data_IF_516284131135
#
_entry.id   IF_516284131135
#
_cell.length_a   1.000
_cell.length_b   1.000
_cell.length_c   1.000
_cell.angle_alpha   90.00
_cell.angle_beta   90.00
_cell.angle_gamma   90.00
#
_symmetry.space_group_name_H-M   'P 1'
#
loop_
_entity.id
_entity.type
_entity.pdbx_description
1 polymer ?
#
# COMPACT_ATOMS: atom_id res chain seq x y z
N UNK A 1 13.41 2.81 15.68
CA UNK A 1 12.51 3.20 16.42
C UNK A 1 11.37 2.39 16.79
N UNK A 2 11.23 2.74 18.46
CA UNK A 2 9.95 1.92 19.17
C UNK A 2 8.99 1.99 18.54
N UNK A 3 8.26 1.05 19.32
CA UNK A 3 6.52 1.13 18.96
C UNK A 3 5.75 2.15 19.04
N UNK A 4 6.22 2.68 19.83
CA UNK A 4 5.23 4.17 20.63
C UNK A 4 5.36 5.42 19.75
N UNK A 5 7.26 5.29 19.38
CA UNK A 5 7.50 6.47 18.26
C UNK A 5 7.05 6.33 17.00
N UNK A 6 6.77 5.38 16.59
CA UNK A 6 5.86 4.57 15.24
C UNK A 6 4.59 4.79 15.26
N UNK A 7 3.97 4.67 16.13
CA UNK A 7 2.71 4.86 16.37
C UNK A 7 1.97 6.11 16.41
N UNK A 8 2.99 7.35 17.47
CA UNK A 8 2.66 8.80 17.42
C UNK A 8 3.08 9.72 15.81
N UNK A 9 4.25 9.07 15.11
CA UNK A 9 4.31 9.36 13.75
C UNK A 9 3.25 9.31 12.96
N UNK A 10 3.03 8.37 12.78
CA UNK A 10 1.72 7.47 12.13
C UNK A 10 0.72 7.63 12.33
N UNK A 11 0.33 8.27 13.64
CA UNK A 11 -1.38 8.99 14.07
C UNK A 11 -1.03 10.66 13.35
N UNK A 12 0.35 10.98 13.87
CA UNK A 12 0.88 12.72 13.44
C UNK A 12 0.26 12.75 11.63
N UNK A 13 1.01 11.77 11.03
CA UNK A 13 0.78 11.87 9.90
C UNK A 13 -0.09 11.74 9.12
N UNK A 14 -1.65 11.11 9.82
CA UNK A 14 -2.90 10.59 9.63
C UNK A 14 -3.58 11.94 9.72
N UNK A 15 -3.29 12.68 10.64
CA UNK A 15 -3.66 13.90 11.35
C UNK A 15 -3.46 15.11 10.40
N UNK A 16 -1.82 15.34 10.35
CA UNK A 16 -2.00 16.04 9.46
C UNK A 16 -2.73 16.22 7.76
N UNK A 17 -2.57 15.06 7.37
CA UNK A 17 -3.62 14.76 5.73
C UNK A 17 -4.50 15.52 6.27
N UNK A 18 -5.43 15.02 7.55
CA UNK A 18 -7.20 15.32 7.60
C UNK A 18 -6.97 16.33 7.63
N UNK A 19 -6.36 17.11 8.45
CA UNK A 19 -5.98 19.00 8.51
C UNK A 19 -5.38 19.80 7.31
N UNK A 20 -5.56 18.94 6.27
CA UNK A 20 -4.97 19.41 4.54
C UNK A 20 -3.87 19.74 4.61
N UNK A 21 -2.67 19.46 5.71
CA UNK A 21 -1.27 19.14 5.73
C UNK A 21 -0.73 18.19 4.96
N UNK A 22 -0.95 18.25 3.81
CA UNK A 22 -0.50 16.64 3.27
C UNK A 22 1.33 16.48 2.85
N UNK A 23 1.52 17.87 2.84
CA UNK A 23 3.34 17.76 2.13
C UNK A 23 3.06 17.23 3.88
N UNK A 24 2.91 18.04 4.90
CA UNK A 24 3.80 17.08 6.45
C UNK A 24 3.68 15.67 6.28
N UNK A 25 2.47 15.59 6.24
CA UNK A 25 1.79 13.76 5.87
C UNK A 25 2.63 13.41 5.30
N UNK A 26 3.43 13.51 3.57
CA UNK A 26 4.15 13.08 2.75
C UNK A 26 5.45 12.52 3.37
N UNK A 27 6.09 14.20 4.10
CA UNK A 27 7.87 13.81 4.37
C UNK A 27 7.62 13.00 5.66
N UNK A 28 6.49 13.10 6.15
CA UNK A 28 6.72 11.81 7.82
C UNK A 28 6.34 10.48 7.25
N UNK A 29 5.96 10.19 6.21
CA UNK A 29 5.79 8.93 5.56
C UNK A 29 7.16 8.87 5.04
N UNK A 30 7.51 9.54 4.10
CA UNK A 30 8.66 9.15 3.66
C UNK A 30 10.01 8.47 4.42
N UNK A 31 10.23 9.71 5.45
CA UNK A 31 10.81 9.52 6.96
C UNK A 31 11.06 8.16 7.26
N UNK A 32 9.29 7.43 7.63
CA UNK A 32 9.37 6.19 8.21
C UNK A 32 9.70 5.69 7.21
N UNK A 33 9.34 5.26 5.50
CA UNK A 33 9.58 4.63 5.08
C UNK A 33 11.11 4.06 4.41
N UNK A 34 12.10 5.28 4.64
CA UNK A 34 13.34 5.28 5.08
C UNK A 34 13.78 4.87 5.98
N UNK A 35 13.41 4.98 7.02
CA UNK A 35 14.25 4.17 8.36
C UNK A 35 14.54 3.33 8.49
N UNK A 36 15.58 2.64 8.74
CA UNK A 36 16.37 1.21 8.41
C UNK A 36 16.19 0.22 9.36
N UNK A 37 15.44 1.26 10.71
CA UNK A 37 15.19 0.32 12.26
C UNK A 37 13.78 -0.40 12.07
N UNK A 38 12.68 0.75 10.92
CA UNK A 38 11.74 0.02 11.32
C UNK A 38 11.22 -1.58 10.36
N UNK A 39 10.42 -2.19 11.13
CA UNK A 39 10.29 -3.47 10.43
C UNK A 39 9.47 -3.35 9.58
N UNK A 40 10.04 -4.35 8.39
CA UNK A 40 9.47 -4.48 7.12
C UNK A 40 7.65 -4.33 6.49
N UNK A 41 7.28 -5.27 7.85
CA UNK A 41 5.90 -5.20 7.83
C UNK A 41 5.05 -3.71 8.12
N UNK A 42 5.69 -3.09 8.99
CA UNK A 42 5.61 -1.32 9.28
C UNK A 42 5.69 -0.65 7.66
N UNK A 43 6.90 -1.20 7.33
CA UNK A 43 7.02 0.19 6.23
C UNK A 43 6.34 -0.38 4.86
N UNK A 44 5.73 -1.89 5.05
CA UNK A 44 4.88 -1.96 3.91
C UNK A 44 3.08 -1.12 4.12
N UNK A 45 2.69 -1.10 5.01
CA UNK A 45 1.76 -0.37 6.00
C UNK A 45 2.09 1.29 5.50
N UNK A 46 3.39 1.84 5.81
CA UNK A 46 3.57 3.14 6.06
C UNK A 46 3.20 3.83 4.19
N UNK A 47 3.97 2.57 3.00
CA UNK A 47 4.19 2.69 1.38
C UNK A 47 2.46 2.65 1.54
N UNK A 48 1.79 2.03 1.75
CA UNK A 48 0.48 2.12 1.45
C UNK A 48 -0.12 3.39 1.72
N UNK A 49 0.09 3.65 3.02
CA UNK A 49 -0.22 5.39 3.22
C UNK A 49 0.42 6.44 2.56
N UNK A 50 1.33 6.44 2.10
CA UNK A 50 2.00 7.49 1.64
C UNK A 50 1.45 7.26 0.10
N UNK A 51 1.32 6.39 -0.37
CA UNK A 51 0.55 6.13 -1.89
C UNK A 51 -0.74 6.68 -1.89
N UNK A 52 -1.33 6.43 -0.96
CA UNK A 52 -2.91 7.30 -0.34
C UNK A 52 -2.89 8.56 -0.43
N UNK A 53 -2.37 8.88 0.82
CA UNK A 53 -1.80 10.40 0.13
C UNK A 53 -1.42 11.13 -0.68
N UNK A 54 -0.48 10.39 -1.64
CA UNK A 54 -0.39 10.92 -3.23
C UNK A 54 -1.33 10.68 -3.80
N UNK A 55 -1.92 10.04 -3.83
CA UNK A 55 -2.97 10.09 -4.65
C UNK A 55 -3.70 10.95 -4.15
N UNK A 56 -4.52 11.25 -3.03
CA UNK A 56 -5.32 12.28 -2.97
C UNK A 56 -4.85 13.58 -3.43
N UNK A 57 -3.50 14.14 -3.02
CA UNK A 57 -2.74 15.54 -3.63
C UNK A 57 -2.93 15.49 -5.01
N UNK A 58 -2.96 14.46 -5.93
CA UNK A 58 -2.95 14.32 -7.22
C UNK A 58 -1.05 14.25 -7.82
N UNK A 59 -0.51 13.75 -6.70
CA UNK A 59 0.79 13.30 -7.34
C UNK A 59 1.33 12.25 -8.59
N UNK A 60 2.17 12.63 -9.46
CA UNK A 60 2.25 11.56 -10.41
C UNK A 60 1.64 10.28 -10.13
N UNK A 61 0.89 9.70 -11.40
CA UNK A 61 0.60 8.17 -10.94
C UNK A 61 2.01 7.22 -11.06
N UNK A 62 2.99 7.97 -11.67
CA UNK A 62 4.42 7.09 -11.52
C UNK A 62 5.23 7.02 -10.07
N UNK A 63 4.71 7.90 -9.28
CA UNK A 63 5.53 8.00 -7.90
C UNK A 63 4.51 7.47 -7.32
N UNK A 64 3.13 7.29 -7.15
CA UNK A 64 2.55 6.85 -6.59
C UNK A 64 2.94 4.82 -6.52
N UNK A 65 2.99 4.29 -7.94
CA UNK A 65 3.01 3.15 -8.24
C UNK A 65 4.72 2.66 -7.66
N UNK A 66 5.67 4.00 -7.64
CA UNK A 66 6.58 3.61 -7.63
C UNK A 66 7.27 3.15 -5.75
N UNK A 67 5.75 4.06 -4.87
CA UNK A 67 5.36 3.68 -3.33
C UNK A 67 4.94 2.39 -3.26
N UNK A 68 4.13 2.03 -4.14
CA UNK A 68 3.51 0.73 -3.64
C UNK A 68 4.41 -0.64 -4.28
N UNK A 69 5.26 -0.14 -5.26
CA UNK A 69 6.50 -1.33 -5.57
C UNK A 69 7.22 -1.62 -4.46
N UNK A 70 7.92 -0.63 -3.55
CA UNK A 70 8.54 -0.26 -3.04
C UNK A 70 8.00 -1.16 -1.44
N UNK A 71 6.75 -0.95 -1.31
CA UNK A 71 6.14 -1.35 -0.14
C UNK A 71 5.52 -3.21 -0.57
N UNK A 72 5.36 -3.44 -1.63
CA UNK A 72 5.64 -5.03 -2.47
C UNK A 72 7.03 -5.59 -2.07
N UNK A 73 7.86 -4.77 -2.44
CA UNK A 73 9.53 -5.26 -2.15
C UNK A 73 10.28 -5.84 -0.75
N UNK A 74 9.46 -4.92 -0.16
CA UNK A 74 9.61 -5.29 1.45
C UNK A 74 8.82 -6.15 1.70
N UNK A 75 7.47 -6.37 1.55
CA UNK A 75 6.79 -7.50 2.29
C UNK A 75 6.97 -9.20 1.83
N UNK A 76 7.23 -9.13 0.42
CA UNK A 76 7.12 -10.13 -0.42
C UNK A 76 7.96 -10.90 -0.06
N UNK A 77 8.81 -10.92 1.00
CA UNK A 77 9.89 -12.05 1.98
C UNK A 77 9.45 -12.63 3.17
N UNK A 78 8.15 -11.61 3.87
CA UNK A 78 7.18 -12.32 4.35
C UNK A 78 6.33 -12.95 4.00
N UNK A 79 5.50 -13.21 2.89
CA UNK A 79 4.69 -14.27 2.32
C UNK A 79 3.30 -13.09 2.59
N UNK A 80 3.05 -11.78 2.61
CA UNK A 80 2.18 -11.30 2.50
C UNK A 80 2.37 -10.43 1.63
N UNK A 81 0.63 -9.85 1.33
CA UNK A 81 0.31 -9.42 -0.02
C UNK A 81 -0.90 -8.20 0.36
N UNK A 82 -0.59 -7.38 1.32
CA UNK A 82 -0.63 -5.99 1.33
C UNK A 82 -0.88 -5.22 0.74
N UNK A 83 0.57 -4.64 0.34
CA UNK A 83 1.12 -3.66 -0.35
C UNK A 83 0.80 -3.57 -2.13
N UNK A 84 0.82 -5.11 -1.89
CA UNK A 84 0.18 -5.77 -3.34
C UNK A 84 -0.91 -5.74 -3.68
N UNK A 85 -2.54 -5.76 -2.89
CA UNK A 85 -3.45 -5.74 -3.00
C UNK A 85 -3.97 -4.20 -2.87
N UNK A 86 -3.20 -3.69 -1.89
CA UNK A 86 -3.45 -2.07 -2.10
C UNK A 86 -3.50 -1.58 -3.54
N UNK A 87 -2.37 -1.81 -4.02
CA UNK A 87 -1.59 -1.69 -5.54
C UNK A 87 -2.85 -1.88 -6.13
N UNK A 88 -3.33 -2.75 -6.61
CA UNK A 88 -4.27 -3.27 -7.11
C UNK A 88 -5.99 -2.77 -7.56
N UNK A 89 -5.93 -2.23 -5.92
CA UNK A 89 -7.49 -1.77 -5.62
C UNK A 89 -7.67 -0.18 -6.06
N UNK A 90 -5.61 0.58 -6.14
CA UNK A 90 -5.88 1.45 -6.77
C UNK A 90 -5.83 1.76 -7.94
N UNK A 91 -5.00 0.55 -9.06
CA UNK A 91 -5.27 0.61 -10.45
C UNK A 91 -6.68 0.01 -10.89
N UNK A 92 -7.32 -0.25 -10.36
CA UNK A 92 -9.02 -0.12 -10.16
C UNK A 92 -9.12 0.74 -10.31
N UNK A 93 -8.68 2.00 -9.31
CA UNK A 93 -9.46 2.80 -9.45
C UNK A 93 -9.30 4.46 -9.93
N UNK A 94 -8.51 4.20 -10.80
CA UNK A 94 -7.44 4.64 -12.31
C UNK A 94 -8.27 4.25 -13.11
N UNK A 95 -9.19 2.72 -13.52
CA UNK A 95 -9.55 2.34 -14.60
C UNK A 95 -8.77 1.17 -15.23
N UNK A 96 -7.45 1.46 -14.71
CA UNK A 96 -5.79 0.49 -15.27
C UNK A 96 -6.57 -1.27 -14.88
N UNK A 97 -8.12 -1.64 -15.09
CA UNK A 97 -8.84 -2.92 -14.88
C UNK A 97 -7.84 -4.07 -14.80
N UNK A 98 -7.67 -3.93 -16.09
CA UNK A 98 -6.48 -5.27 -16.85
C UNK A 98 -5.39 -5.44 -16.01
N UNK A 99 -5.08 -4.08 -15.49
CA UNK A 99 -3.18 -4.05 -14.55
C UNK A 99 -3.72 -4.84 -12.86
N UNK A 100 -5.02 -4.40 -12.78
CA UNK A 100 -5.54 -4.77 -11.11
C UNK A 100 -5.70 -6.13 -11.79
N UNK A 101 -6.33 -6.80 -12.11
CA UNK A 101 -6.74 -8.17 -12.30
C UNK A 101 -5.70 -8.93 -12.71
N UNK A 102 -4.69 -8.91 -13.16
CA UNK A 102 -3.67 -9.35 -12.88
C UNK A 102 -2.55 -9.34 -12.07
N UNK A 103 -2.74 -8.71 -10.72
CA UNK A 103 -2.14 -8.43 -9.77
C UNK A 103 -2.85 -9.68 -9.12
N UNK A 104 -4.77 -9.37 -8.95
CA UNK A 104 -5.29 -10.24 -8.15
C UNK A 104 -5.00 -11.40 -8.35
N UNK A 105 -5.09 -12.08 -9.44
CA UNK A 105 -4.62 -13.18 -10.51
C UNK A 105 -3.11 -13.84 -10.02
N UNK A 106 -2.28 -12.60 -9.40
CA UNK A 106 -0.70 -13.14 -8.88
C UNK A 106 -1.03 -13.95 -7.89
N UNK A 107 -1.60 -12.73 -6.62
CA UNK A 107 -2.03 -13.15 -5.45
C UNK A 107 -2.49 -14.49 -5.24
N UNK A 108 -3.14 -14.56 -6.11
CA UNK A 108 -3.91 -16.17 -5.98
C UNK A 108 -3.33 -17.03 -6.35
N UNK A 109 -2.43 -17.12 -7.31
CA UNK A 109 -1.16 -18.06 -7.36
C UNK A 109 -0.14 -17.95 -6.20
N UNK A 110 -0.27 -17.26 -5.23
CA UNK A 110 0.69 -17.53 -4.09
C UNK A 110 0.07 -18.60 -3.07
N UNK A 111 1.13 -19.72 -2.77
CA UNK A 111 0.86 -20.87 -1.49
C UNK A 111 0.94 -20.37 -0.34
N UNK A 112 1.03 -19.26 0.13
CA UNK A 112 0.76 -18.89 1.39
C UNK A 112 -0.16 -18.33 1.68
N UNK A 113 -1.35 -17.89 0.58
CA UNK A 113 -2.52 -17.09 0.75
C UNK A 113 -3.36 -17.88 1.84
N UNK A 114 -4.31 -17.47 3.08
CA UNK A 114 -5.45 -17.62 3.61
C UNK A 114 -6.55 -18.18 2.76
N UNK A 115 -6.96 -18.68 3.01
CA UNK A 115 -8.80 -19.15 2.45
C UNK A 115 -9.42 -17.52 2.27
N UNK A 116 -9.51 -17.01 3.26
CA UNK A 116 -10.02 -15.46 3.26
C UNK A 116 -9.49 -14.87 2.32
N UNK A 117 -8.14 -14.55 2.37
CA UNK A 117 -7.34 -13.99 0.74
C UNK A 117 -8.14 -14.54 -0.39
N UNK A 118 -7.55 -15.93 -0.43
CA UNK A 118 -8.35 -16.27 -1.64
C UNK A 118 -9.69 -16.00 -2.11
N UNK A 119 -10.45 -16.62 -1.50
CA UNK A 119 -11.94 -16.34 -1.34
C UNK A 119 -12.16 -14.47 -1.96
N UNK A 120 -11.72 -13.74 -0.99
CA UNK A 120 -11.53 -11.76 -1.29
C UNK A 120 -10.81 -11.66 -2.60
N UNK A 121 -9.79 -12.35 -3.46
CA UNK A 121 -8.75 -11.87 -4.80
C UNK A 121 -9.65 -12.42 -5.75
N UNK A 122 -10.44 -13.94 -5.45
CA UNK A 122 -11.08 -14.42 -6.33
C UNK A 122 -12.28 -13.72 -6.78
N UNK A 123 -13.19 -13.00 -5.50
CA UNK A 123 -14.36 -12.12 -5.58
C UNK A 123 -13.74 -10.49 -6.62
N UNK A 124 -12.75 -10.42 -6.48
CA UNK A 124 -12.70 -8.89 -7.21
C UNK A 124 -11.80 -9.41 -8.15
N UNK A 125 -11.04 -10.63 -8.88
CA UNK A 125 -10.97 -10.72 -10.53
C UNK A 125 -12.40 -11.15 -11.27
N UNK A 126 -13.09 -11.49 -10.87
CA UNK A 126 -14.82 -11.36 -10.89
C UNK A 126 -15.48 -9.97 -11.27
N UNK A 127 -15.37 -9.77 -10.62
CA UNK A 127 -15.70 -8.10 -10.30
C UNK A 127 -14.80 -7.24 -11.41
N UNK A 128 -13.76 -7.33 -11.46
CA UNK A 128 -12.93 -6.65 -12.85
C UNK A 128 -13.03 -7.66 -14.50
N UNK A 129 -13.74 -8.96 -14.11
CA UNK A 129 -13.88 -9.16 -15.84
C UNK A 129 -15.37 -8.99 -15.92
N UNK A 130 -16.54 -8.56 -15.41
CA UNK A 130 -17.68 -7.66 -16.05
C UNK A 130 -17.63 -6.21 -16.61
#
# INVERSE_FOLDING_TARGET
MDYDEFAQAMRAASDAHEAGRSSEAVDTYRRLLDDPTLADVDKAMVAVNLATVLSAVGAPNSEIEGVYDRGISVESRWMRGFATESKAVWLAGLGRVDAARRVYQSLLGQGWASMSDRHRWASNVEKLSA
#
